data_IF_593654915701
#
_entry.id   IF_593654915701
#
_cell.length_a   1.000
_cell.length_b   1.000
_cell.length_c   1.000
_cell.angle_alpha   90.00
_cell.angle_beta   90.00
_cell.angle_gamma   90.00
#
_symmetry.space_group_name_H-M   'P 1'
#
loop_
_entity.id
_entity.type
_entity.pdbx_description
1 polymer ?
#
# COMPACT_ATOMS: atom_id res chain seq x y z
N UNK A 1 31.90 30.92 45.77
CA UNK A 1 32.43 31.05 44.60
C UNK A 1 33.04 29.64 43.95
N UNK A 2 32.31 28.62 43.14
CA UNK A 2 31.13 28.76 41.75
C UNK A 2 32.14 29.45 40.59
N UNK A 3 32.40 29.21 39.91
CA UNK A 3 31.59 28.11 38.72
C UNK A 3 32.57 27.61 37.78
N UNK A 4 32.84 26.62 37.36
CA UNK A 4 31.96 25.95 36.21
C UNK A 4 32.66 24.42 36.02
N UNK A 5 32.09 23.71 36.96
CA UNK A 5 32.14 21.97 36.08
C UNK A 5 31.43 21.82 34.92
N UNK A 6 31.20 22.40 33.78
CA UNK A 6 30.58 22.00 32.86
C UNK A 6 30.85 20.32 32.46
N UNK A 7 29.44 20.40 33.02
CA UNK A 7 29.10 18.62 32.66
C UNK A 7 28.23 18.44 31.36
N UNK A 8 29.09 18.50 30.45
CA UNK A 8 28.56 17.88 29.01
C UNK A 8 27.72 17.10 29.12
N UNK A 9 26.76 16.46 29.74
CA UNK A 9 25.84 15.57 29.22
C UNK A 9 25.40 16.32 27.32
N UNK A 10 25.65 15.48 26.73
CA UNK A 10 25.11 15.05 25.34
C UNK A 10 23.17 15.85 25.60
N UNK A 11 22.90 16.55 25.65
CA UNK A 11 21.22 16.99 25.40
C UNK A 11 21.29 16.11 24.20
N UNK A 12 20.40 15.00 24.07
CA UNK A 12 19.94 14.30 23.42
C UNK A 12 19.03 15.34 23.08
N UNK A 13 18.59 15.83 22.08
CA UNK A 13 17.81 16.27 21.42
C UNK A 13 17.14 14.92 20.35
N UNK A 14 16.01 14.57 20.97
CA UNK A 14 15.52 13.37 20.50
C UNK A 14 14.36 13.93 19.59
N UNK A 15 14.53 14.51 18.76
CA UNK A 15 13.35 15.12 17.83
C UNK A 15 12.58 13.96 17.92
N UNK A 16 11.24 15.09 18.18
CA UNK A 16 9.74 14.20 18.41
C UNK A 16 9.66 13.35 16.88
N UNK A 17 9.96 14.52 16.01
CA UNK A 17 9.84 13.54 14.57
C UNK A 17 10.87 12.62 14.03
N UNK A 18 11.99 12.47 14.82
CA UNK A 18 12.98 11.29 14.44
C UNK A 18 12.50 10.04 14.82
N UNK A 19 11.64 9.61 16.64
CA UNK A 19 11.10 9.10 17.05
C UNK A 19 9.71 8.63 16.35
N UNK A 20 9.06 8.98 15.55
CA UNK A 20 7.88 9.05 14.59
C UNK A 20 8.37 7.79 13.56
N UNK A 21 9.66 8.23 12.87
CA UNK A 21 9.61 7.61 12.00
C UNK A 21 10.72 6.34 11.89
N UNK A 22 10.89 5.92 13.53
CA UNK A 22 11.32 4.78 13.96
C UNK A 22 10.31 3.65 13.81
N UNK A 23 9.41 3.96 13.45
CA UNK A 23 8.07 3.03 13.45
C UNK A 23 8.21 2.11 12.08
N UNK A 24 8.86 1.80 11.55
CA UNK A 24 8.97 1.31 10.00
C UNK A 24 10.19 -0.02 10.60
N UNK A 25 10.16 -0.46 11.73
CA UNK A 25 11.09 -1.43 12.36
C UNK A 25 10.31 -3.06 11.66
N UNK A 26 10.79 -3.58 11.15
CA UNK A 26 10.12 -5.17 10.83
C UNK A 26 10.51 -5.61 12.45
N UNK A 27 9.77 -5.19 13.48
CA UNK A 27 9.68 -5.92 14.73
C UNK A 27 9.11 -5.01 15.31
N UNK A 28 8.60 -3.94 15.12
CA UNK A 28 7.65 -3.20 16.15
C UNK A 28 6.03 -3.30 16.24
N UNK A 29 5.23 -2.91 16.87
CA UNK A 29 4.21 -2.74 16.70
C UNK A 29 3.38 -1.77 16.18
N UNK A 30 3.77 -1.01 14.81
CA UNK A 30 3.73 -0.61 13.53
C UNK A 30 4.10 -1.42 12.73
N UNK A 31 4.49 -2.60 12.40
CA UNK A 31 4.94 -3.49 11.78
C UNK A 31 3.56 -4.45 11.52
N UNK A 32 3.02 -4.87 13.03
CA UNK A 32 1.41 -5.28 12.97
C UNK A 32 0.89 -4.45 12.18
N UNK A 33 0.47 -3.26 12.46
CA UNK A 33 -0.84 -2.40 11.58
C UNK A 33 -0.36 -2.63 10.27
N UNK A 34 0.94 -2.14 9.65
CA UNK A 34 1.04 -2.03 8.45
C UNK A 34 1.02 -3.36 7.72
N UNK A 35 1.41 -4.51 8.43
CA UNK A 35 0.81 -5.93 7.71
C UNK A 35 -0.06 -6.20 7.68
N UNK A 36 -0.88 -6.08 8.89
CA UNK A 36 -2.67 -6.11 8.64
C UNK A 36 -3.40 -5.07 7.64
N UNK A 37 -3.28 -3.83 7.18
CA UNK A 37 -3.42 -2.69 6.16
C UNK A 37 -2.79 -3.81 4.84
N UNK A 38 -1.57 -3.67 4.34
CA UNK A 38 -1.21 -4.28 3.97
C UNK A 38 -2.21 -5.86 2.95
N UNK A 39 -2.06 -6.57 4.12
CA UNK A 39 -3.24 -7.55 3.71
C UNK A 39 -4.25 -7.49 3.46
N UNK A 40 -5.55 -6.65 4.06
CA UNK A 40 -6.48 -5.88 3.32
C UNK A 40 -6.55 -5.71 1.99
N UNK A 41 -5.35 -4.94 2.16
CA UNK A 41 -5.31 -3.89 0.74
C UNK A 41 -5.16 -4.58 -0.52
N UNK A 42 -4.33 -5.89 -0.27
CA UNK A 42 -3.38 -6.80 -1.54
C UNK A 42 -4.82 -7.89 -1.22
N UNK A 43 -5.52 -8.01 -0.72
CA UNK A 43 -6.77 -9.14 -0.79
C UNK A 43 -7.90 -8.40 -2.04
N UNK A 44 -8.24 -7.38 -1.39
CA UNK A 44 -9.20 -6.72 -2.52
C UNK A 44 -8.57 -6.37 -3.46
N UNK A 45 -7.35 -6.10 -3.85
CA UNK A 45 -6.99 -5.80 -5.12
C UNK A 45 -6.88 -6.64 -6.10
N UNK A 46 -6.46 -8.30 -5.58
CA UNK A 46 -6.50 -9.60 -5.93
C UNK A 46 -7.58 -9.94 -6.42
N UNK A 47 -8.86 -10.08 -5.39
CA UNK A 47 -10.35 -9.98 -6.02
C UNK A 47 -10.78 -8.84 -6.98
N UNK A 48 -9.99 -7.86 -7.31
CA UNK A 48 -10.70 -7.00 -8.25
C UNK A 48 -9.94 -7.37 -9.32
N UNK A 49 -8.61 -7.59 -9.18
CA UNK A 49 -7.51 -8.16 -10.26
C UNK A 49 -8.14 -9.74 -10.91
N UNK A 50 -8.45 -10.63 -10.05
CA UNK A 50 -8.97 -11.36 -10.36
C UNK A 50 -10.82 -11.20 -11.40
N UNK A 51 -11.45 -10.81 -10.77
CA UNK A 51 -12.91 -10.55 -11.41
C UNK A 51 -12.80 -10.02 -12.45
N UNK A 52 -12.09 -8.66 -12.60
CA UNK A 52 -11.34 -8.07 -14.24
C UNK A 52 -10.96 -9.72 -14.77
N UNK A 53 -9.99 -10.24 -14.77
CA UNK A 53 -9.23 -11.44 -15.49
C UNK A 53 -10.43 -12.33 -15.87
N UNK A 54 -11.49 -12.82 -14.81
CA UNK A 54 -12.52 -13.42 -15.62
C UNK A 54 -13.40 -13.05 -16.79
N UNK A 55 -13.60 -11.40 -16.78
CA UNK A 55 -14.67 -10.74 -17.77
C UNK A 55 -13.57 -10.14 -18.88
N UNK A 56 -12.80 -10.08 -18.48
CA UNK A 56 -11.58 -9.71 -20.04
C UNK A 56 -11.35 -10.84 -20.68
N UNK A 57 -10.70 -12.17 -20.11
CA UNK A 57 -10.42 -13.15 -21.38
C UNK A 57 -11.74 -14.13 -21.32
N UNK A 58 -11.57 -14.77 -22.53
CA UNK A 58 -12.96 -15.80 -22.79
C UNK A 58 -12.17 -17.16 -22.37
N UNK A 59 -11.02 -16.98 -22.08
CA UNK A 59 -9.89 -18.29 -22.14
C UNK A 59 -9.58 -18.81 -19.93
N UNK A 60 -10.14 -19.43 -19.57
CA UNK A 60 -9.89 -19.80 -17.87
C UNK A 60 -8.42 -20.06 -18.12
N UNK A 61 -7.76 -20.43 -18.69
CA UNK A 61 -6.18 -20.45 -18.89
C UNK A 61 -6.04 -19.24 -18.32
N UNK A 62 -5.65 -18.40 -19.55
CA UNK A 62 -5.35 -16.94 -19.10
C UNK A 62 -5.65 -16.06 -17.78
N UNK A 63 -7.02 -16.36 -17.33
CA UNK A 63 -7.34 -16.15 -16.41
C UNK A 63 -6.48 -16.35 -14.73
N UNK A 64 -6.60 -17.83 -14.96
CA UNK A 64 -5.42 -18.33 -13.66
C UNK A 64 -4.61 -17.99 -14.24
N UNK A 65 -3.79 -18.05 -15.40
CA UNK A 65 -2.27 -17.37 -15.17
C UNK A 65 -2.00 -15.99 -14.98
N UNK A 66 -2.95 -14.86 -15.00
CA UNK A 66 -3.28 -13.73 -14.90
C UNK A 66 -3.51 -13.77 -12.52
N UNK A 67 -3.82 -14.40 -12.21
CA UNK A 67 -4.15 -14.59 -11.20
C UNK A 67 -2.86 -14.93 -10.84
N UNK A 68 -1.97 -16.47 -11.09
CA UNK A 68 -0.71 -17.06 -10.37
C UNK A 68 -0.21 -15.83 -10.83
N UNK A 69 0.12 -15.08 -11.59
CA UNK A 69 1.20 -13.85 -11.64
C UNK A 69 1.09 -12.46 -10.69
N UNK A 70 0.00 -12.49 -10.64
CA UNK A 70 -0.34 -11.23 -9.55
C UNK A 70 0.32 -12.29 -7.93
N UNK A 71 -0.12 -13.22 -7.57
CA UNK A 71 0.31 -14.00 -6.29
C UNK A 71 1.71 -14.31 -6.52
N UNK A 72 2.57 -14.40 -7.38
CA UNK A 72 3.80 -14.68 -7.80
C UNK A 72 4.52 -13.13 -7.21
N UNK A 73 4.11 -12.13 -8.02
CA UNK A 73 4.94 -10.82 -8.04
C UNK A 73 5.20 -10.45 -6.67
N UNK A 74 4.62 -10.59 -5.44
CA UNK A 74 4.36 -10.49 -3.69
C UNK A 74 5.88 -11.36 -4.00
N UNK A 75 5.92 -12.38 -3.29
CA UNK A 75 6.79 -13.35 -2.65
C UNK A 75 8.25 -12.78 -3.46
N UNK A 76 7.92 -12.42 -5.14
CA UNK A 76 8.94 -12.24 -6.05
C UNK A 76 9.39 -10.61 -5.26
N UNK A 77 8.98 -9.80 -5.22
CA UNK A 77 9.39 -8.43 -4.94
C UNK A 77 9.76 -8.81 -3.00
N UNK A 78 9.15 -8.99 -2.52
CA UNK A 78 9.57 -9.39 -0.95
C UNK A 78 11.52 -10.19 -1.02
N UNK A 79 11.56 -11.07 -1.63
CA UNK A 79 12.54 -11.73 -2.20
C UNK A 79 13.67 -10.99 -2.30
N UNK A 80 13.38 -9.97 -3.80
CA UNK A 80 14.52 -9.02 -4.43
C UNK A 80 15.06 -7.98 -3.28
N UNK A 81 13.60 -7.13 -2.21
CA UNK A 81 13.48 -6.60 -1.17
C UNK A 81 14.85 -6.75 -0.12
N UNK A 82 14.72 -8.57 0.28
CA UNK A 82 15.29 -9.46 1.06
C UNK A 82 16.69 -9.03 0.57
N UNK A 83 17.15 -9.40 -0.63
CA UNK A 83 18.27 -9.44 -1.34
C UNK A 83 19.18 -8.19 -1.42
N UNK A 84 18.57 -6.87 -1.63
CA UNK A 84 18.80 -5.90 -1.83
C UNK A 84 19.03 -4.66 -0.53
N UNK A 85 18.33 -5.75 1.09
CA UNK A 85 18.36 -5.26 2.25
C UNK A 85 19.86 -5.62 2.56
N UNK A 86 20.32 -6.07 2.23
CA UNK A 86 21.60 -6.89 3.10
C UNK A 86 23.14 -5.88 2.21
N UNK A 87 22.90 -5.08 1.57
CA UNK A 87 23.50 -3.77 0.64
C UNK A 87 23.52 -2.41 1.24
N UNK A 88 22.98 -2.13 2.24
CA UNK A 88 22.43 -1.16 2.61
C UNK A 88 22.26 -0.82 4.48
N UNK A 89 22.48 0.09 4.62
CA UNK A 89 22.35 0.70 5.94
C UNK A 89 20.94 0.82 6.45
N UNK A 90 20.43 0.45 6.98
CA UNK A 90 18.75 0.90 7.05
C UNK A 90 18.86 2.70 7.78
N UNK A 91 19.83 3.30 7.81
CA UNK A 91 19.98 4.24 8.91
C UNK A 91 20.47 5.49 7.39
N UNK A 92 21.03 4.56 6.41
CA UNK A 92 21.53 5.54 5.36
C UNK A 92 20.52 6.89 4.77
N UNK A 93 21.13 7.77 4.46
CA UNK A 93 20.14 8.53 3.69
C UNK A 93 19.59 8.12 2.45
N UNK A 94 20.49 7.62 1.94
CA UNK A 94 20.24 6.75 0.12
C UNK A 94 18.94 5.49 0.37
N UNK A 95 19.11 4.93 1.65
CA UNK A 95 18.03 4.17 2.02
C UNK A 95 16.65 4.55 1.71
N UNK A 96 16.40 6.14 2.39
CA UNK A 96 15.33 7.40 2.67
C UNK A 96 15.15 7.26 1.49
N UNK A 97 16.02 8.02 0.67
CA UNK A 97 15.45 8.07 -0.96
C UNK A 97 14.55 6.79 -2.11
N UNK A 98 15.58 6.08 -1.58
CA UNK A 98 15.12 4.41 -2.24
C UNK A 98 13.91 3.90 -1.51
N UNK A 99 13.49 3.80 -0.67
CA UNK A 99 12.11 3.97 -0.15
C UNK A 99 11.48 4.92 -0.83
N UNK A 100 11.29 5.78 -0.27
CA UNK A 100 10.30 7.08 -0.99
C UNK A 100 9.82 7.21 -2.55
N UNK A 101 11.02 6.64 -3.23
CA UNK A 101 10.71 6.59 -4.50
C UNK A 101 10.21 5.84 -4.96
N UNK A 102 10.55 4.17 -4.61
CA UNK A 102 9.56 2.92 -4.30
C UNK A 102 8.13 3.02 -3.97
N UNK A 103 7.87 4.11 -3.23
CA UNK A 103 6.46 4.20 -2.51
C UNK A 103 5.79 4.95 -3.32
N UNK A 104 6.28 5.99 -3.65
CA UNK A 104 5.71 7.05 -4.53
C UNK A 104 5.16 6.30 -6.31
N UNK A 105 6.63 6.22 -6.75
CA UNK A 105 5.67 4.70 -7.94
C UNK A 105 4.91 3.24 -7.44
N UNK A 106 4.72 3.09 -6.40
CA UNK A 106 4.26 1.69 -6.44
C UNK A 106 2.59 2.38 -5.60
N UNK A 107 2.53 3.58 -5.25
CA UNK A 107 1.41 4.77 -5.42
C UNK A 107 0.55 4.88 -6.11
N UNK A 108 1.59 5.79 -7.35
CA UNK A 108 1.26 5.58 -8.73
C UNK A 108 0.44 4.94 -9.50
N UNK A 109 1.19 3.82 -9.25
CA UNK A 109 0.68 2.34 -9.96
C UNK A 109 -1.06 2.24 -9.65
N UNK A 110 -1.18 1.95 -8.27
CA UNK A 110 -2.22 1.63 -7.04
C UNK A 110 -3.26 2.58 -7.59
N UNK A 111 -3.11 3.94 -7.72
CA UNK A 111 -4.27 5.08 -8.41
C UNK A 111 -4.58 4.88 -9.88
N UNK A 112 -3.56 4.76 -10.86
CA UNK A 112 -3.82 4.42 -12.00
C UNK A 112 -4.55 2.81 -12.57
N UNK A 113 -4.13 1.90 -11.06
CA UNK A 113 -5.18 0.69 -11.27
C UNK A 113 -6.42 0.62 -10.93
N UNK A 114 -6.76 1.42 -9.88
CA UNK A 114 -7.64 2.14 -9.04
C UNK A 114 -8.89 2.29 -10.39
N UNK A 115 -8.33 3.99 -10.59
CA UNK A 115 -9.00 4.93 -11.49
C UNK A 115 -9.11 4.00 -12.86
N UNK A 116 -7.92 3.98 -13.71
CA UNK A 116 -8.48 3.67 -14.83
C UNK A 116 -8.92 1.94 -15.22
N UNK A 117 -7.96 0.81 -14.50
CA UNK A 117 -8.67 0.03 -14.91
C UNK A 117 -9.76 -0.62 -14.17
N UNK A 118 -10.19 -0.01 -12.69
CA UNK A 118 -11.01 -0.93 -11.99
C UNK A 118 -12.35 0.17 -11.91
N UNK A 119 -13.00 1.26 -11.88
CA UNK A 119 -13.34 2.30 -11.93
C UNK A 119 -13.69 2.72 -13.02
N UNK A 120 -12.87 2.68 -14.39
CA UNK A 120 -13.49 3.18 -15.64
C UNK A 120 -14.03 1.79 -16.41
N UNK A 121 -13.62 0.78 -16.15
CA UNK A 121 -14.38 -0.68 -16.47
C UNK A 121 -15.71 -0.55 -16.14
N UNK A 122 -15.83 -0.65 -14.53
CA UNK A 122 -16.91 -0.96 -13.92
C UNK A 122 -18.02 -0.18 -14.18
N UNK A 123 -17.72 1.17 -13.79
CA UNK A 123 -18.84 2.52 -13.79
C UNK A 123 -18.87 3.51 -15.30
N UNK A 124 -18.02 3.52 -15.85
CA UNK A 124 -18.40 4.15 -17.41
C UNK A 124 -18.43 3.54 -18.85
N UNK A 125 -17.62 2.20 -18.59
CA UNK A 125 -18.08 1.44 -20.16
C UNK A 125 -18.87 0.28 -19.89
N UNK A 126 -19.17 0.03 -19.12
CA UNK A 126 -20.12 -1.16 -18.94
C UNK A 126 -21.96 -0.61 -18.96
N UNK A 127 -22.46 -0.98 -19.76
CA UNK A 127 -23.86 -0.77 -20.33
C UNK A 127 -24.49 -1.22 -19.45
N UNK A 128 -24.41 -2.25 -18.71
CA UNK A 128 -25.55 -2.41 -17.58
C UNK A 128 -25.09 -1.83 -16.21
N UNK A 129 -24.27 -1.42 -16.00
CA UNK A 129 -23.63 -0.44 -15.06
C UNK A 129 -25.06 1.28 -15.46
N UNK A 130 -25.05 1.55 -16.48
CA UNK A 130 -25.72 2.56 -16.87
C UNK A 130 -27.38 1.91 -17.16
N UNK A 131 -27.99 1.06 -17.49
CA UNK A 131 -29.31 0.72 -17.43
C UNK A 131 -29.31 0.54 -15.63
N UNK A 132 -29.32 0.60 -14.70
CA UNK A 132 -28.87 0.34 -13.04
C UNK A 132 -30.02 1.63 -13.26
N UNK A 133 -30.76 1.43 -11.84
CA UNK A 133 -30.84 2.40 -11.55
C UNK A 133 -30.40 3.49 -10.39
N UNK A 134 -31.20 4.58 -10.49
CA UNK A 134 -29.66 6.07 -10.11
C UNK A 134 -29.90 5.70 -8.79
N UNK A 135 -30.75 5.04 -7.86
CA UNK A 135 -29.94 4.74 -6.57
C UNK A 135 -29.42 3.41 -6.23
N UNK A 136 -29.54 2.64 -7.56
CA UNK A 136 -28.61 1.34 -7.35
C UNK A 136 -26.78 1.85 -7.74
N UNK A 137 -26.89 3.45 -8.39
CA UNK A 137 -25.47 3.64 -8.96
C UNK A 137 -24.97 4.28 -7.85
N UNK A 138 -25.94 4.95 -7.08
CA UNK A 138 -25.32 5.62 -5.94
C UNK A 138 -24.85 4.95 -4.99
N UNK A 139 -25.80 3.44 -4.22
CA UNK A 139 -24.71 2.80 -3.51
C UNK A 139 -23.77 1.64 -4.37
N UNK A 140 -23.51 1.89 -5.34
CA UNK A 140 -22.11 1.70 -5.64
C UNK A 140 -20.79 2.27 -4.98
N UNK A 141 -20.96 3.79 -5.52
CA UNK A 141 -20.29 4.71 -5.03
C UNK A 141 -20.00 4.53 -3.75
N UNK A 142 -21.41 4.62 -3.11
CA UNK A 142 -21.22 5.08 -1.33
C UNK A 142 -20.59 3.36 -0.67
N UNK A 143 -20.18 1.94 -1.59
CA UNK A 143 -19.59 1.20 -1.00
C UNK A 143 -17.98 1.29 -1.56
N UNK A 144 -17.56 2.16 -2.24
CA UNK A 144 -16.94 2.68 -3.17
C UNK A 144 -15.69 3.65 -1.53
N UNK A 145 -16.63 4.50 -1.50
CA UNK A 145 -15.86 5.54 -0.58
C UNK A 145 -15.88 4.85 0.98
N UNK A 146 -16.86 4.27 0.84
CA UNK A 146 -16.83 3.00 2.35
C UNK A 146 -15.20 2.18 2.49
N UNK A 147 -15.14 1.57 1.60
CA UNK A 147 -13.86 0.71 1.35
C UNK A 147 -12.78 1.89 1.51
N UNK A 148 -13.01 2.83 0.81
CA UNK A 148 -11.48 3.75 0.86
C UNK A 148 -11.40 4.22 2.15
N UNK A 149 -12.65 4.65 2.56
CA UNK A 149 -12.79 5.06 3.98
C UNK A 149 -12.29 3.92 5.22
N UNK A 150 -12.56 3.31 5.13
CA UNK A 150 -12.23 1.94 6.23
C UNK A 150 -10.62 1.28 5.99
N UNK A 151 -9.88 1.71 4.60
CA UNK A 151 -8.56 1.11 4.14
C UNK A 151 -7.57 2.71 4.92
N UNK A 152 -8.51 3.85 5.16
CA UNK A 152 -7.66 5.19 5.25
C UNK A 152 -7.60 5.12 6.98
N UNK A 153 -8.95 4.90 7.75
CA UNK A 153 -8.74 4.26 9.07
C UNK A 153 -7.84 3.09 9.88
N UNK A 154 -7.76 2.05 9.08
CA UNK A 154 -7.14 0.86 9.18
C UNK A 154 -5.02 1.34 8.84
N UNK A 155 -5.36 2.54 8.69
CA UNK A 155 -3.76 3.30 8.06
C UNK A 155 -3.54 4.54 8.86
N UNK A 156 -4.21 5.03 9.65
CA UNK A 156 -3.84 5.77 10.63
C UNK A 156 -3.24 5.43 11.70
N UNK A 157 -2.96 4.15 12.07
CA UNK A 157 -2.82 3.30 13.22
C UNK A 157 -1.16 2.50 12.98
N UNK A 158 -1.16 2.50 11.63
CA UNK A 158 0.23 2.15 10.65
C UNK A 158 1.36 3.08 10.69
#
# INVERSE_FOLDING_TARGET
MSLLGVNSKPMSYSNPATAKRTGQSATGDGFTTLLVAICFHQFFEGVAVGSSAVTAFSNVRTSIVTAVAYSLTTPLGIAIGIAVNTSYSETSLTSLWVRGVLDAVAGGILVYTGIVELLTYQYTISHEFHAKSGGLRSLHYLFLWLGAGAMAIIGQWA
#
